data_IF_105995594804
#
_entry.id   IF_105995594804
#
_cell.length_a   1.000
_cell.length_b   1.000
_cell.length_c   1.000
_cell.angle_alpha   90.00
_cell.angle_beta   90.00
_cell.angle_gamma   90.00
#
_symmetry.space_group_name_H-M   'P 1'
#
loop_
_entity.id
_entity.type
_entity.pdbx_description
1 polymer ?
#
# COMPACT_ATOMS: atom_id res chain seq x y z
N UNK A 1 16.47 -58.23 11.53
CA UNK A 1 15.54 -57.66 11.50
C UNK A 1 15.98 -55.70 11.33
N UNK A 2 15.77 -55.34 10.07
CA UNK A 2 15.63 -54.00 9.57
C UNK A 2 14.85 -52.70 10.41
N UNK A 3 15.05 -52.21 11.34
CA UNK A 3 14.72 -50.71 11.43
C UNK A 3 14.16 -49.88 10.96
N UNK A 4 13.24 -49.60 10.81
CA UNK A 4 13.00 -48.05 9.91
C UNK A 4 13.57 -46.97 11.29
N UNK A 5 14.70 -46.33 10.58
CA UNK A 5 14.97 -45.08 11.47
C UNK A 5 13.04 -43.54 10.94
N UNK A 6 12.53 -43.84 12.31
CA UNK A 6 11.39 -42.87 12.14
C UNK A 6 11.79 -41.29 12.02
N UNK A 7 11.17 -41.04 10.32
CA UNK A 7 11.28 -39.63 10.37
C UNK A 7 10.55 -38.69 11.06
N UNK A 8 11.57 -38.01 11.67
CA UNK A 8 11.03 -36.77 12.93
C UNK A 8 10.27 -35.78 11.80
N UNK A 9 8.80 -35.57 12.35
CA UNK A 9 8.15 -34.90 11.47
C UNK A 9 8.44 -33.40 11.79
N UNK A 10 9.96 -32.80 12.46
CA UNK A 10 10.19 -31.70 13.24
C UNK A 10 10.29 -31.10 11.41
N UNK A 11 10.70 -31.42 10.13
CA UNK A 11 11.40 -30.82 9.22
C UNK A 11 10.00 -30.53 8.37
N UNK A 12 8.81 -31.41 8.33
CA UNK A 12 7.49 -30.91 7.96
C UNK A 12 6.76 -30.08 8.35
N UNK A 13 7.00 -29.57 9.42
CA UNK A 13 6.55 -28.12 10.60
C UNK A 13 7.51 -26.59 9.88
N UNK A 14 8.33 -27.43 9.68
CA UNK A 14 9.58 -25.92 9.30
C UNK A 14 9.12 -25.70 7.85
N UNK A 15 8.78 -26.73 6.77
CA UNK A 15 8.38 -26.50 5.50
C UNK A 15 7.41 -25.66 5.09
N UNK A 16 6.23 -26.08 6.03
CA UNK A 16 4.73 -25.07 6.13
C UNK A 16 5.03 -23.97 7.16
N UNK A 17 5.83 -23.70 7.93
CA UNK A 17 5.67 -22.45 8.17
C UNK A 17 6.66 -21.58 7.55
N UNK A 18 7.52 -21.99 6.47
CA UNK A 18 8.21 -20.54 5.46
C UNK A 18 7.10 -20.38 4.65
N UNK A 19 6.35 -20.71 4.12
CA UNK A 19 5.20 -19.68 3.69
C UNK A 19 4.21 -19.31 4.27
N UNK A 20 3.85 -19.60 5.30
CA UNK A 20 3.51 -18.60 6.05
C UNK A 20 3.90 -17.96 7.10
N UNK A 21 5.31 -17.42 7.31
CA UNK A 21 5.92 -16.69 7.67
C UNK A 21 6.05 -15.76 6.20
N UNK A 22 6.32 -16.29 4.85
CA UNK A 22 6.61 -15.04 3.95
C UNK A 22 5.00 -14.39 3.63
N UNK A 23 3.82 -15.05 3.84
CA UNK A 23 2.76 -14.96 3.83
C UNK A 23 2.51 -13.21 4.57
N UNK A 24 2.70 -13.73 6.23
CA UNK A 24 2.79 -12.55 7.50
C UNK A 24 3.31 -11.94 7.15
N UNK A 25 5.03 -12.14 6.80
CA UNK A 25 5.64 -10.83 6.56
C UNK A 25 5.15 -10.14 4.93
N UNK A 26 4.73 -10.34 4.06
CA UNK A 26 3.84 -9.55 2.75
C UNK A 26 2.81 -8.53 3.54
N UNK A 27 1.55 -9.43 4.38
CA UNK A 27 0.60 -8.70 4.94
C UNK A 27 1.68 -7.56 5.48
N UNK A 28 2.28 -7.92 6.80
CA UNK A 28 2.74 -6.83 7.51
C UNK A 28 3.76 -5.63 6.37
N UNK A 29 4.54 -5.83 5.47
CA UNK A 29 4.57 -4.97 4.49
C UNK A 29 3.74 -3.90 3.88
N UNK A 30 2.71 -4.94 3.44
CA UNK A 30 1.68 -3.91 2.85
C UNK A 30 0.90 -3.36 4.12
N UNK A 31 0.98 -3.20 5.30
CA UNK A 31 0.10 -2.49 6.26
C UNK A 31 1.14 -1.49 6.35
N UNK A 32 2.04 -1.78 6.52
CA UNK A 32 3.22 -0.29 6.99
C UNK A 32 3.31 0.38 5.48
N UNK A 33 3.11 -0.25 3.89
CA UNK A 33 2.53 0.84 2.55
C UNK A 33 1.79 1.52 3.02
N UNK A 34 0.94 1.41 3.42
CA UNK A 34 -0.52 1.69 3.29
C UNK A 34 -0.41 2.64 4.68
N UNK A 35 0.12 2.78 5.50
CA UNK A 35 0.23 3.94 6.92
C UNK A 35 1.58 4.70 6.11
N UNK A 36 1.75 4.47 5.50
CA UNK A 36 3.67 4.94 5.14
C UNK A 36 2.66 6.36 4.20
N UNK A 37 1.95 5.55 3.38
CA UNK A 37 1.62 6.35 1.99
C UNK A 37 0.31 7.87 2.21
N UNK A 38 -0.57 7.23 3.15
CA UNK A 38 -1.80 7.97 3.41
C UNK A 38 -1.42 9.50 4.07
N UNK A 39 -0.41 9.91 4.69
CA UNK A 39 -0.37 11.43 4.99
C UNK A 39 0.71 12.07 4.26
N UNK A 40 1.75 11.66 3.37
CA UNK A 40 1.83 12.18 1.76
C UNK A 40 0.81 12.75 0.92
N UNK A 41 -0.08 11.48 0.66
CA UNK A 41 -1.20 11.92 -0.02
C UNK A 41 -2.41 13.25 0.39
N UNK A 42 -2.59 12.79 1.54
CA UNK A 42 -3.12 14.07 1.94
C UNK A 42 -2.63 15.57 2.67
N UNK A 43 -0.85 15.73 2.37
CA UNK A 43 -0.01 16.48 2.13
C UNK A 43 -0.23 17.07 0.98
N UNK A 44 -0.22 16.48 -0.50
CA UNK A 44 0.07 16.45 -0.98
C UNK A 44 -1.27 17.14 -1.75
N UNK A 45 -2.05 16.27 -1.92
CA UNK A 45 -3.67 17.28 -2.15
C UNK A 45 -4.02 18.47 -1.28
N UNK A 46 -3.61 18.46 0.13
CA UNK A 46 -4.26 20.18 0.94
C UNK A 46 -3.70 21.20 0.07
N UNK A 47 -1.91 20.66 0.04
CA UNK A 47 -0.99 21.94 -0.72
C UNK A 47 -1.51 22.11 -2.21
N UNK A 48 -1.96 21.28 -2.82
CA UNK A 48 -2.38 21.50 -3.88
C UNK A 48 -3.54 22.26 -4.37
N UNK A 49 -4.70 22.32 -3.46
CA UNK A 49 -5.78 22.92 -3.39
C UNK A 49 -6.14 24.27 -2.52
N UNK A 50 -4.97 24.26 -1.63
CA UNK A 50 -5.04 25.68 -0.96
C UNK A 50 -4.05 26.38 -1.74
N UNK A 51 -3.10 26.01 -2.71
CA UNK A 51 -2.81 26.85 -3.31
C UNK A 51 -3.65 27.10 -4.56
N UNK A 52 -3.94 26.31 -4.95
CA UNK A 52 -4.84 26.43 -6.38
C UNK A 52 -5.89 27.85 -6.03
N UNK A 53 -6.45 27.68 -5.00
CA UNK A 53 -7.54 28.21 -4.29
C UNK A 53 -6.66 29.89 -4.09
N UNK A 54 -5.70 30.06 -3.80
CA UNK A 54 -5.32 31.62 -3.84
C UNK A 54 -4.44 32.20 -5.01
N UNK A 55 -3.77 31.03 -5.68
CA UNK A 55 -3.18 31.53 -7.02
C UNK A 55 -4.27 31.54 -8.18
N UNK A 56 -5.04 30.23 -8.19
CA UNK A 56 -5.71 29.91 -9.36
C UNK A 56 -6.15 30.85 -10.52
N UNK A 57 -6.32 31.95 -10.04
CA UNK A 57 -7.15 32.73 -11.19
C UNK A 57 -5.89 33.68 -11.69
N UNK A 58 -4.69 34.10 -11.23
CA UNK A 58 -3.56 34.78 -11.54
C UNK A 58 -2.64 33.56 -12.63
N UNK A 59 -2.70 32.30 -12.70
CA UNK A 59 -2.22 31.14 -13.13
C UNK A 59 -2.85 30.93 -14.72
N UNK A 60 -1.46 30.91 -15.86
CA UNK A 60 -2.05 30.37 -17.32
C UNK A 60 -2.42 29.11 -17.47
N UNK A 61 -2.87 28.96 -18.41
CA UNK A 61 -3.34 27.65 -18.28
C UNK A 61 -2.45 26.30 -18.26
N UNK A 62 -1.32 26.48 -18.89
CA UNK A 62 -0.52 25.65 -18.80
C UNK A 62 -0.21 25.24 -16.99
N UNK A 63 -0.17 26.13 -16.04
CA UNK A 63 0.35 26.32 -14.71
C UNK A 63 -0.76 25.65 -14.60
N UNK A 64 -2.16 25.97 -14.47
CA UNK A 64 -3.30 25.57 -14.28
C UNK A 64 -3.13 23.56 -14.25
N UNK A 65 -2.62 23.54 -15.59
CA UNK A 65 -3.36 22.03 -16.08
C UNK A 65 -2.15 20.84 -14.79
N UNK A 66 -0.78 21.64 -14.22
CA UNK A 66 0.03 20.82 -13.21
C UNK A 66 -0.76 20.85 -11.92
N UNK A 67 -1.80 21.69 -11.61
CA UNK A 67 -2.66 21.47 -10.68
C UNK A 67 -3.60 20.06 -10.53
N UNK A 68 -4.49 20.19 -11.95
CA UNK A 68 -4.84 18.82 -11.95
C UNK A 68 -4.42 17.80 -12.77
N UNK A 69 -3.21 17.62 -12.65
CA UNK A 69 -2.34 16.51 -13.23
C UNK A 69 -2.08 16.17 -11.58
N UNK A 70 -1.69 16.95 -10.73
CA UNK A 70 -1.68 16.69 -9.31
C UNK A 70 -2.95 16.15 -8.66
N UNK A 71 -3.60 16.75 -8.73
CA UNK A 71 -5.17 16.20 -8.34
C UNK A 71 -5.51 14.88 -8.58
N UNK A 72 -5.32 15.06 -9.85
CA UNK A 72 -5.88 13.36 -11.01
C UNK A 72 -4.62 12.05 -10.18
N UNK A 73 -3.37 12.35 -10.10
CA UNK A 73 -2.57 11.61 -9.44
C UNK A 73 -2.76 11.42 -8.00
N UNK A 74 -2.71 12.56 -7.25
CA UNK A 74 -3.26 12.13 -5.72
C UNK A 74 -4.95 11.14 -5.54
N UNK A 75 -5.45 11.77 -6.58
CA UNK A 75 -6.57 10.92 -6.44
C UNK A 75 -6.41 9.34 -6.46
N UNK A 76 -5.51 9.00 -7.94
CA UNK A 76 -5.60 7.91 -8.21
C UNK A 76 -4.52 6.83 -6.86
N UNK A 77 -3.45 7.28 -6.55
CA UNK A 77 -2.54 6.88 -5.43
C UNK A 77 -3.68 6.60 -4.38
N UNK A 78 -4.90 7.45 -3.69
CA UNK A 78 -5.61 7.51 -2.79
C UNK A 78 -6.33 5.86 -3.49
N UNK A 79 -7.27 6.00 -4.59
CA UNK A 79 -7.74 4.33 -4.80
C UNK A 79 -6.73 3.64 -4.61
N UNK A 80 -5.20 3.59 -4.93
CA UNK A 80 -4.84 2.47 -4.61
C UNK A 80 -4.24 1.68 -3.80
N UNK A 81 -4.33 2.92 -2.54
CA UNK A 81 -4.25 2.98 -1.69
C UNK A 81 -5.08 2.09 -0.28
N UNK A 82 -6.76 2.47 -0.75
CA UNK A 82 -7.83 2.07 -0.14
C UNK A 82 -7.97 0.39 -0.94
N UNK A 83 -7.52 0.08 -2.56
CA UNK A 83 -7.49 -0.99 -2.65
C UNK A 83 -6.91 -1.81 -2.10
N UNK A 84 -5.58 -1.68 -2.12
CA UNK A 84 -4.41 -1.97 -1.06
C UNK A 84 -5.10 -2.44 0.54
N UNK A 85 -5.77 -1.71 1.13
CA UNK A 85 -6.08 -1.62 2.34
C UNK A 85 -7.38 -3.02 2.18
N UNK A 86 -7.93 -2.50 1.32
CA UNK A 86 -9.13 -4.03 1.44
C UNK A 86 -9.21 -5.32 1.05
N UNK A 87 -7.94 -5.52 -0.07
CA UNK A 87 -7.67 -6.60 -0.01
C UNK A 87 -6.77 -7.29 0.89
N UNK A 88 -6.68 -6.77 2.18
CA UNK A 88 -6.10 -7.31 3.42
C UNK A 88 -6.84 -7.82 4.27
N UNK A 89 -8.16 -7.74 3.87
CA UNK A 89 -9.37 -7.65 4.86
C UNK A 89 -10.37 -9.28 4.78
N UNK A 90 -9.93 -10.24 4.75
CA UNK A 90 -10.50 -11.39 4.13
C UNK A 90 -12.05 -11.73 4.98
N UNK A 91 -12.96 -10.81 5.87
CA UNK A 91 -14.02 -10.91 6.39
C UNK A 91 -14.82 -10.13 5.82
N UNK A 92 -14.83 -9.54 3.99
CA UNK A 92 -15.86 -8.56 3.44
C UNK A 92 -16.22 -9.36 1.82
#
# INVERSE_FOLDING_TARGET
>A
MMGYKSIHCERLKQKEEVPQMRLALQRKRKADLVNDLVDPICVISNANDLLYDKLGRFLDAQTLEYFEMIRRAAAKSKMLVEELRSEGNPDR
#
